data_IF_367070939191
#
_entry.id   IF_367070939191
#
_cell.length_a   1.000
_cell.length_b   1.000
_cell.length_c   1.000
_cell.angle_alpha   90.00
_cell.angle_beta   90.00
_cell.angle_gamma   90.00
#
_symmetry.space_group_name_H-M   'P 1'
#
loop_
_entity.id
_entity.type
_entity.pdbx_description
1 polymer ?
#
# COMPACT_ATOMS: atom_id res chain seq x y z
N UNK A 1 3.22 -51.19 -35.82
CA UNK A 1 2.15 -51.11 -35.22
C UNK A 1 2.66 -50.21 -33.74
N UNK A 2 3.10 -49.02 -33.81
CA UNK A 2 4.13 -48.15 -32.79
C UNK A 2 3.47 -48.57 -31.10
N UNK A 3 4.36 -48.87 -30.35
CA UNK A 3 3.98 -48.17 -28.59
C UNK A 3 3.63 -46.42 -28.60
N UNK A 4 2.78 -46.36 -27.63
CA UNK A 4 3.29 -45.60 -26.75
C UNK A 4 2.41 -45.62 -25.43
N UNK A 5 2.66 -45.25 -24.27
CA UNK A 5 2.89 -45.95 -22.68
C UNK A 5 2.14 -44.45 -22.40
N UNK A 6 0.79 -44.43 -22.01
CA UNK A 6 0.21 -43.42 -20.83
C UNK A 6 0.28 -44.14 -19.59
N UNK A 7 1.11 -44.32 -18.22
CA UNK A 7 0.29 -44.02 -16.93
C UNK A 7 -0.18 -43.36 -16.59
N UNK A 8 -1.26 -43.24 -16.52
CA UNK A 8 -2.29 -42.21 -15.85
C UNK A 8 -2.35 -42.51 -14.00
N UNK A 9 -1.47 -42.24 -13.59
CA UNK A 9 -1.83 -42.54 -11.89
C UNK A 9 -3.17 -42.24 -11.57
N UNK A 10 -4.39 -42.51 -11.34
CA UNK A 10 -5.26 -42.15 -11.00
C UNK A 10 -5.10 -41.80 -9.14
N UNK A 11 -4.77 -40.98 -8.64
CA UNK A 11 -4.44 -40.60 -7.39
C UNK A 11 -5.96 -40.63 -7.00
N UNK A 12 -6.92 -41.28 -6.20
CA UNK A 12 -7.74 -41.88 -5.83
C UNK A 12 -7.67 -41.00 -4.42
N UNK A 13 -8.11 -39.55 -4.21
CA UNK A 13 -8.35 -38.44 -2.86
C UNK A 13 -9.44 -39.10 -2.49
N UNK A 14 -8.77 -39.85 -1.22
CA UNK A 14 -9.91 -40.26 -0.47
C UNK A 14 -10.77 -38.76 0.42
N UNK A 15 -12.09 -38.56 -0.50
CA UNK A 15 -12.74 -37.27 0.19
C UNK A 15 -13.36 -37.62 1.32
N UNK A 16 -12.70 -37.67 2.97
CA UNK A 16 -13.39 -37.92 3.60
C UNK A 16 -14.61 -36.82 3.83
N UNK A 17 -15.82 -37.18 3.68
CA UNK A 17 -16.80 -36.01 3.59
C UNK A 17 -17.02 -35.77 4.87
N UNK A 18 -16.58 -34.99 5.55
CA UNK A 18 -16.92 -34.30 7.05
C UNK A 18 -18.07 -33.41 6.72
N UNK A 19 -18.55 -33.74 7.40
CA UNK A 19 -20.00 -32.66 7.25
C UNK A 19 -20.02 -31.28 8.10
N UNK A 20 -20.73 -30.70 7.62
CA UNK A 20 -20.30 -29.05 8.22
C UNK A 20 -20.37 -29.03 9.29
N UNK A 21 -20.64 -29.80 10.23
CA UNK A 21 -21.08 -29.67 12.13
C UNK A 21 -19.86 -30.23 12.26
N UNK A 22 -19.20 -31.20 11.39
CA UNK A 22 -17.44 -32.05 12.34
C UNK A 22 -16.34 -30.64 12.04
N UNK A 23 -16.92 -29.99 10.72
CA UNK A 23 -15.86 -29.28 10.41
C UNK A 23 -16.22 -27.62 11.17
N UNK A 24 -17.00 -27.17 11.49
CA UNK A 24 -17.09 -26.63 12.51
C UNK A 24 -16.67 -26.81 14.01
N UNK A 25 -16.76 -28.05 14.54
CA UNK A 25 -16.53 -28.40 16.09
C UNK A 25 -15.20 -28.56 15.72
N UNK A 26 -13.94 -29.02 14.89
CA UNK A 26 -12.90 -28.76 14.74
C UNK A 26 -12.29 -27.31 14.76
N UNK A 27 -12.60 -26.62 13.94
CA UNK A 27 -11.80 -25.02 13.95
C UNK A 27 -12.76 -24.67 15.33
N UNK A 28 -13.64 -25.04 16.23
CA UNK A 28 -13.50 -24.62 17.28
C UNK A 28 -12.51 -25.09 18.42
N UNK A 29 -12.18 -26.27 17.92
CA UNK A 29 -11.31 -27.07 19.23
C UNK A 29 -9.90 -26.86 19.23
N UNK A 30 -9.82 -26.11 18.09
CA UNK A 30 -8.40 -25.49 17.05
C UNK A 30 -8.29 -24.27 17.80
N UNK A 31 -9.32 -23.21 17.94
CA UNK A 31 -9.28 -21.92 18.19
C UNK A 31 -9.71 -20.91 17.19
N UNK A 32 -9.26 -21.40 16.01
CA UNK A 32 -10.02 -21.21 14.34
C UNK A 32 -10.93 -20.91 14.30
N UNK A 33 -11.72 -19.21 14.56
CA UNK A 33 -13.21 -19.60 14.42
C UNK A 33 -13.38 -19.40 12.93
N UNK A 34 -14.19 -20.13 12.10
CA UNK A 34 -14.63 -20.72 10.78
C UNK A 34 -14.89 -18.66 10.57
N UNK A 35 -14.36 -18.24 9.74
CA UNK A 35 -14.05 -16.63 9.16
C UNK A 35 -14.27 -17.14 7.58
N UNK A 36 -14.96 -16.79 6.79
CA UNK A 36 -14.81 -16.64 5.12
C UNK A 36 -13.35 -16.60 5.03
N UNK A 37 -12.74 -16.94 4.79
CA UNK A 37 -11.42 -16.11 4.06
C UNK A 37 -11.96 -15.43 2.75
N UNK A 38 -12.39 -14.17 2.77
CA UNK A 38 -12.22 -13.48 1.65
C UNK A 38 -11.06 -13.38 0.60
N UNK A 39 -10.92 -13.75 -0.30
CA UNK A 39 -9.58 -13.64 -0.94
C UNK A 39 -9.62 -12.16 -1.52
N UNK A 40 -9.26 -11.08 -0.96
CA UNK A 40 -8.79 -9.81 -2.12
C UNK A 40 -8.29 -10.28 -2.95
N UNK A 41 -8.22 -10.65 -4.08
CA UNK A 41 -7.20 -10.09 -5.18
C UNK A 41 -6.81 -8.58 -5.59
N UNK A 42 -5.76 -8.78 -5.12
CA UNK A 42 -4.67 -7.28 -5.05
C UNK A 42 -4.96 -6.53 -6.51
N UNK A 43 -5.04 -7.45 -7.56
CA UNK A 43 -5.63 -7.01 -8.79
C UNK A 43 -6.60 -6.32 -9.17
N UNK A 44 -7.81 -6.65 -8.45
CA UNK A 44 -9.47 -6.40 -8.70
C UNK A 44 -9.57 -4.80 -9.18
N UNK A 45 -10.54 -4.31 -10.17
CA UNK A 45 -10.67 -2.99 -10.17
C UNK A 45 -11.21 -2.54 -9.13
N UNK A 46 -10.11 -1.22 -8.47
CA UNK A 46 -10.96 -0.57 -7.23
C UNK A 46 -11.45 0.31 -7.72
N UNK A 47 -12.28 0.34 -7.13
CA UNK A 47 -14.17 0.90 -7.47
C UNK A 47 -13.74 1.69 -6.36
N UNK A 48 -13.71 3.23 -6.79
CA UNK A 48 -13.43 4.76 -5.52
C UNK A 48 -14.19 4.42 -4.63
N UNK A 49 -15.56 3.99 -4.98
CA UNK A 49 -16.57 3.47 -3.30
C UNK A 49 -15.70 2.80 -2.04
N UNK A 50 -15.29 1.64 -2.48
CA UNK A 50 -14.95 0.96 -1.77
C UNK A 50 -13.19 1.14 -1.15
N UNK A 51 -12.76 2.57 -1.85
CA UNK A 51 -11.69 3.08 -0.96
C UNK A 51 -12.11 3.44 0.30
N UNK A 52 -11.23 2.96 1.42
CA UNK A 52 -11.46 3.99 2.07
C UNK A 52 -9.83 4.58 2.88
N UNK A 53 -9.61 6.16 2.39
CA UNK A 53 -8.30 6.62 2.90
C UNK A 53 -8.13 6.74 4.58
N UNK A 54 -7.03 6.28 4.90
CA UNK A 54 -6.60 6.10 6.37
C UNK A 54 -5.95 7.57 7.13
N UNK A 55 -4.81 7.96 6.19
CA UNK A 55 -4.19 9.25 6.81
C UNK A 55 -4.21 10.13 5.66
N UNK A 56 -4.48 9.70 4.39
CA UNK A 56 -4.48 11.09 3.36
C UNK A 56 -5.90 11.57 3.01
N UNK A 57 -6.15 13.19 3.53
CA UNK A 57 -7.38 13.64 3.24
C UNK A 57 -7.77 14.58 2.07
N UNK A 58 -8.30 13.08 1.03
CA UNK A 58 -8.32 13.49 -0.46
C UNK A 58 -10.04 14.01 -0.65
N UNK A 59 -9.93 14.64 -1.53
CA UNK A 59 -11.34 14.88 -1.67
C UNK A 59 -11.70 14.00 -3.47
N UNK A 60 -12.53 13.24 -2.74
CA UNK A 60 -13.36 12.21 -3.93
C UNK A 60 -13.65 12.74 -4.77
N UNK A 61 -14.24 13.51 -5.10
CA UNK A 61 -14.74 14.41 -6.54
C UNK A 61 -13.63 14.65 -6.98
N UNK A 62 -12.35 14.80 -6.93
CA UNK A 62 -10.92 15.36 -7.58
C UNK A 62 -10.72 13.83 -7.80
N UNK A 63 -10.66 12.37 -6.96
CA UNK A 63 -10.62 11.35 -8.12
C UNK A 63 -10.56 10.63 -8.68
N UNK A 64 -11.85 11.33 -9.57
CA UNK A 64 -13.12 10.63 -10.42
C UNK A 64 -12.29 10.41 -11.45
N UNK A 65 -11.56 11.75 -12.08
CA UNK A 65 -10.65 12.06 -13.09
C UNK A 65 -9.35 11.08 -13.35
N UNK A 66 -9.17 10.33 -12.09
CA UNK A 66 -7.32 9.23 -12.02
C UNK A 66 -8.59 8.11 -12.74
N UNK A 67 -6.76 7.39 -13.19
CA UNK A 67 -6.88 6.10 -14.28
C UNK A 67 -6.94 5.27 -12.68
N UNK A 68 -7.55 4.09 -12.78
CA UNK A 68 -7.37 2.65 -11.75
C UNK A 68 -5.82 2.37 -11.48
N UNK A 69 -5.13 2.54 -12.19
CA UNK A 69 -2.99 2.85 -11.60
C UNK A 69 -2.67 3.74 -10.48
N UNK A 70 -3.02 4.88 -10.91
CA UNK A 70 -3.40 6.34 -10.38
C UNK A 70 -3.74 6.11 -8.60
N UNK A 71 -5.33 5.47 -8.93
CA UNK A 71 -6.05 5.08 -7.62
C UNK A 71 -5.48 4.09 -6.71
N UNK A 72 -4.59 3.09 -7.51
CA UNK A 72 -3.91 1.82 -6.69
C UNK A 72 -2.26 2.32 -6.01
N UNK A 73 -2.12 2.88 -6.66
CA UNK A 73 -0.66 3.96 -6.57
C UNK A 73 -1.07 5.02 -5.20
N UNK A 74 -1.95 5.97 -5.51
CA UNK A 74 -2.27 6.43 -4.43
C UNK A 74 -2.65 5.94 -2.84
N UNK A 75 -3.16 4.62 -3.16
CA UNK A 75 -3.50 3.68 -1.69
C UNK A 75 -2.45 3.09 -1.48
N UNK A 76 -1.58 2.66 -2.35
CA UNK A 76 -0.26 2.48 -1.66
C UNK A 76 0.52 3.27 -0.77
N UNK A 77 0.44 4.89 -1.55
CA UNK A 77 0.98 5.83 -0.29
C UNK A 77 0.53 5.61 0.64
N UNK A 78 -1.00 5.71 0.59
CA UNK A 78 -2.10 5.98 1.95
C UNK A 78 -1.30 4.93 3.48
N UNK A 79 -0.83 3.70 2.57
CA UNK A 79 -0.49 2.55 3.30
C UNK A 79 0.86 2.83 4.39
N UNK A 80 1.61 3.75 3.35
CA UNK A 80 3.07 3.87 3.56
C UNK A 80 2.92 4.41 4.55
N UNK A 81 2.06 5.99 4.28
CA UNK A 81 2.05 6.43 5.06
C UNK A 81 1.80 6.29 6.90
N UNK A 82 0.46 5.56 6.70
CA UNK A 82 0.17 4.81 8.05
C UNK A 82 1.56 4.02 8.86
N UNK A 83 2.32 3.31 8.15
CA UNK A 83 3.57 2.76 8.91
C UNK A 83 4.21 3.68 8.59
N UNK A 84 4.77 5.07 8.20
CA UNK A 84 5.41 5.90 8.75
C UNK A 84 4.82 6.63 9.81
N UNK A 85 3.58 7.08 10.08
CA UNK A 85 2.87 7.48 10.96
C UNK A 85 2.84 6.51 12.74
N UNK A 86 2.92 5.27 12.08
CA UNK A 86 2.84 4.43 13.25
C UNK A 86 4.31 4.40 13.91
N UNK A 87 5.31 4.43 13.00
CA UNK A 87 6.84 4.45 13.44
C UNK A 87 6.86 5.79 14.45
N UNK A 88 6.58 7.36 13.67
CA UNK A 88 6.78 8.11 14.31
C UNK A 88 5.99 8.26 15.63
N UNK A 89 4.86 7.45 15.52
CA UNK A 89 4.29 7.37 17.24
C UNK A 89 5.39 6.72 18.15
N UNK A 90 5.82 5.41 17.89
CA UNK A 90 6.47 4.43 18.77
C UNK A 90 7.68 5.37 19.01
N UNK A 91 8.14 5.89 18.37
CA UNK A 91 9.71 6.94 18.68
C UNK A 91 9.14 8.02 19.71
N UNK A 92 7.80 8.65 19.63
CA UNK A 92 7.84 9.54 20.70
C UNK A 92 7.45 8.95 22.18
N UNK A 93 6.53 7.84 21.85
CA UNK A 93 6.36 6.62 22.94
C UNK A 93 7.86 6.59 24.23
N UNK A 94 9.01 6.07 22.74
CA UNK A 94 10.19 5.99 23.64
C UNK A 94 11.10 6.93 24.06
N UNK A 95 10.44 8.33 24.11
CA UNK A 95 11.50 9.22 24.26
C UNK A 95 12.90 9.87 23.21
N UNK A 96 12.88 9.18 22.24
CA UNK A 96 13.57 9.31 20.90
C UNK A 96 12.97 10.07 20.25
N UNK A 97 12.91 12.11 20.11
CA UNK A 97 12.68 12.63 20.06
C UNK A 97 13.68 13.31 19.21
N UNK A 98 14.03 12.87 17.84
CA UNK A 98 14.95 13.73 17.18
C UNK A 98 14.43 14.84 15.99
N UNK A 99 15.14 15.79 15.77
CA UNK A 99 14.72 16.84 15.11
C UNK A 99 13.72 16.33 13.82
N UNK A 100 13.16 17.10 13.16
CA UNK A 100 12.45 16.54 12.43
C UNK A 100 13.53 17.00 10.98
N UNK A 101 13.51 15.94 10.37
CA UNK A 101 14.91 16.13 9.39
C UNK A 101 14.00 16.79 7.81
N UNK A 102 15.02 17.70 6.99
CA UNK A 102 14.59 18.21 5.83
C UNK A 102 13.59 17.41 5.02
N UNK A 103 13.87 16.26 5.24
CA UNK A 103 13.30 15.30 4.13
C UNK A 103 11.54 14.83 4.67
N UNK A 104 11.85 14.45 6.04
CA UNK A 104 10.21 14.58 6.54
C UNK A 104 9.80 15.54 6.54
N UNK A 105 10.33 16.97 6.63
CA UNK A 105 9.63 18.45 6.49
C UNK A 105 8.77 17.92 5.04
N UNK A 106 9.68 17.81 3.81
CA UNK A 106 9.26 18.43 2.87
C UNK A 106 7.96 16.60 2.10
N UNK A 107 8.60 15.47 3.01
CA UNK A 107 7.21 14.72 2.67
C UNK A 107 5.90 15.14 3.37
N UNK A 108 5.78 15.57 4.59
CA UNK A 108 5.00 16.15 5.28
C UNK A 108 4.16 17.05 4.36
N UNK A 109 4.96 17.81 3.80
CA UNK A 109 4.56 19.39 3.06
C UNK A 109 3.66 18.62 1.83
N UNK A 110 4.59 17.98 0.94
CA UNK A 110 3.71 16.71 -0.28
C UNK A 110 2.39 16.21 0.18
N UNK A 111 2.37 15.84 1.68
CA UNK A 111 1.13 15.05 1.49
C UNK A 111 0.31 16.06 1.83
N UNK A 112 0.01 16.78 2.61
CA UNK A 112 -0.80 17.72 3.78
C UNK A 112 -1.36 18.70 2.23
N UNK A 113 -0.16 19.55 1.61
CA UNK A 113 -0.69 20.75 0.94
C UNK A 113 -0.84 20.19 -0.72
N UNK A 114 0.53 19.76 -1.21
CA UNK A 114 0.92 19.71 -2.68
C UNK A 114 0.17 18.70 -3.44
N UNK A 115 0.25 17.96 -3.15
CA UNK A 115 -0.75 16.25 -3.41
C UNK A 115 -2.39 16.83 -3.35
N UNK A 116 -2.40 17.33 -2.41
CA UNK A 116 -4.33 17.76 -3.05
C UNK A 116 -4.51 18.68 -3.57
N UNK A 117 -3.58 20.03 -3.73
CA UNK A 117 -3.28 20.55 -5.02
C UNK A 117 -3.53 20.28 -6.11
N UNK A 118 -2.48 19.51 -6.47
CA UNK A 118 -2.12 19.02 -7.96
C UNK A 118 -3.29 18.26 -8.02
N UNK A 119 -4.03 17.17 -7.23
CA UNK A 119 -5.31 16.54 -7.61
C UNK A 119 -6.67 17.72 -7.97
N UNK A 120 -6.42 18.56 -7.03
CA UNK A 120 -7.54 19.55 -7.39
C UNK A 120 -7.28 20.37 -9.24
N UNK A 121 -5.75 20.53 -9.37
CA UNK A 121 -5.45 21.37 -10.63
C UNK A 121 -5.67 20.34 -11.80
N UNK A 122 -5.56 18.94 -11.40
CA UNK A 122 -5.17 17.77 -12.67
C UNK A 122 -7.19 17.48 -12.95
N UNK A 123 -7.70 17.79 -11.77
CA UNK A 123 -9.20 17.37 -12.03
C UNK A 123 -9.92 18.61 -12.97
N UNK A 124 -9.54 19.87 -12.59
CA UNK A 124 -9.92 20.75 -13.10
C UNK A 124 -9.69 20.85 -14.36
N UNK A 125 -8.77 20.85 -14.93
CA UNK A 125 -8.12 20.72 -16.49
C UNK A 125 -8.67 19.15 -17.01
N UNK A 126 -9.28 18.07 -16.41
CA UNK A 126 -9.36 16.92 -16.57
C UNK A 126 -11.13 17.82 -17.10
N UNK A 127 -12.02 18.65 -16.50
CA UNK A 127 -13.61 18.84 -16.49
C UNK A 127 -13.23 20.33 -17.87
N UNK A 128 -12.28 20.94 -17.60
CA UNK A 128 -12.50 22.26 -18.39
C UNK A 128 -12.99 21.63 -20.29
N UNK A 129 -14.32 22.18 -20.40
CA UNK A 129 -14.73 21.78 -21.84
C UNK A 129 -14.20 22.97 -22.96
N UNK A 130 -12.55 22.68 -23.54
CA UNK A 130 -11.65 23.43 -24.10
C UNK A 130 -12.22 23.33 -25.31
N UNK A 131 -12.62 24.56 -25.92
CA UNK A 131 -13.01 25.01 -27.96
C UNK A 131 -12.55 24.25 -28.51
N UNK A 132 -11.12 24.11 -28.02
CA UNK A 132 -9.98 23.53 -28.88
C UNK A 132 -9.54 22.22 -28.77
N UNK A 133 -10.12 21.26 -29.81
CA UNK A 133 -9.44 19.76 -28.99
C UNK A 133 -7.97 19.24 -28.89
N UNK A 134 -7.49 19.46 -30.16
CA UNK A 134 -5.82 19.45 -30.23
C UNK A 134 -5.02 19.74 -29.25
N UNK A 135 -5.08 20.80 -29.15
CA UNK A 135 -4.30 21.82 -27.48
C UNK A 135 -4.83 21.08 -26.32
N UNK A 136 -6.21 21.07 -26.00
CA UNK A 136 -6.88 19.99 -24.96
C UNK A 136 -6.00 18.85 -24.71
N UNK A 137 -5.86 17.87 -25.49
CA UNK A 137 -5.57 16.54 -25.88
C UNK A 137 -4.01 16.45 -25.38
N UNK A 138 -3.22 17.55 -25.76
CA UNK A 138 -1.66 17.93 -25.04
C UNK A 138 -1.56 18.30 -24.00
N UNK A 139 -2.19 19.14 -23.62
CA UNK A 139 -2.51 19.61 -21.93
C UNK A 139 -2.79 18.54 -21.32
N UNK A 140 -4.00 17.57 -21.28
CA UNK A 140 -4.35 16.48 -20.47
C UNK A 140 -3.05 15.42 -20.72
N UNK A 141 -2.64 15.02 -21.55
CA UNK A 141 -1.50 14.18 -21.57
C UNK A 141 -0.11 14.82 -20.75
N UNK A 142 -0.01 15.57 -21.16
CA UNK A 142 1.02 16.36 -20.07
C UNK A 142 0.73 16.37 -18.71
N UNK A 143 -0.45 16.83 -18.04
CA UNK A 143 -0.80 16.83 -16.84
C UNK A 143 -0.97 15.76 -16.01
N UNK A 144 -1.17 14.78 -17.36
CA UNK A 144 -1.38 13.30 -16.67
C UNK A 144 0.10 12.49 -16.07
N UNK A 145 1.05 13.07 -17.31
CA UNK A 145 2.69 12.14 -16.92
C UNK A 145 3.43 13.60 -15.20
N UNK A 146 2.72 14.94 -15.42
CA UNK A 146 3.33 15.59 -14.11
C UNK A 146 2.64 15.29 -12.83
N UNK A 147 1.18 14.55 -13.04
CA UNK A 147 0.82 13.85 -11.86
C UNK A 147 1.04 12.61 -11.20
N UNK A 148 1.68 11.67 -12.63
CA UNK A 148 2.46 10.21 -12.22
C UNK A 148 4.28 10.55 -11.60
N UNK A 149 4.52 11.81 -12.08
CA UNK A 149 6.13 11.83 -11.97
C UNK A 149 6.02 12.68 -10.39
N UNK A 150 4.45 13.38 -9.64
CA UNK A 150 4.70 13.55 -8.15
C UNK A 150 4.11 12.15 -7.76
N UNK A 151 3.26 11.29 -8.45
CA UNK A 151 3.01 10.23 -7.36
C UNK A 151 4.28 9.64 -7.19
N UNK A 152 4.84 9.20 -8.30
CA UNK A 152 6.06 8.40 -8.03
C UNK A 152 7.28 8.92 -7.03
N UNK A 153 7.36 9.88 -7.19
CA UNK A 153 7.99 11.07 -6.08
C UNK A 153 7.95 10.85 -4.64
N UNK A 154 6.51 10.73 -4.69
CA UNK A 154 6.00 10.60 -3.29
C UNK A 154 6.38 9.67 -2.91
N UNK A 155 6.07 8.51 -3.55
CA UNK A 155 6.08 7.14 -3.38
C UNK A 155 7.56 6.64 -3.02
N UNK A 156 8.65 7.06 -3.76
CA UNK A 156 9.66 6.81 -3.56
C UNK A 156 10.47 6.83 -2.59
N UNK A 157 10.05 8.46 -2.49
CA UNK A 157 10.37 9.48 -0.93
C UNK A 157 10.01 8.06 0.24
N UNK A 158 8.49 7.95 0.44
CA UNK A 158 8.36 6.92 1.38
C UNK A 158 9.27 5.49 1.63
N UNK A 159 9.52 5.10 0.63
CA UNK A 159 9.88 4.11 0.74
C UNK A 159 11.41 3.78 1.18
N UNK A 160 12.21 5.41 0.13
CA UNK A 160 13.58 5.94 0.67
C UNK A 160 13.09 5.70 2.61
N UNK A 161 12.38 6.47 3.00
CA UNK A 161 12.17 6.71 4.60
C UNK A 161 11.65 5.58 5.69
N UNK A 162 11.16 4.82 4.73
CA UNK A 162 10.54 3.37 5.85
C UNK A 162 11.82 2.58 5.70
N UNK A 163 13.16 2.69 4.52
CA UNK A 163 14.07 1.43 4.47
C UNK A 163 15.16 2.00 5.68
N UNK A 164 15.33 3.42 5.48
CA UNK A 164 16.16 3.95 6.48
C UNK A 164 15.95 3.68 7.85
N UNK A 165 14.82 4.16 8.15
CA UNK A 165 13.72 3.09 9.74
C UNK A 165 14.26 1.98 10.12
N UNK A 166 14.08 1.18 8.52
CA UNK A 166 13.94 -0.07 9.28
C UNK A 166 15.56 -0.54 9.69
N UNK A 167 16.46 0.41 8.64
CA UNK A 167 18.01 0.02 8.82
C UNK A 167 18.38 0.52 10.53
N UNK A 168 18.07 1.76 10.58
CA UNK A 168 18.02 2.17 11.97
C UNK A 168 17.95 1.47 13.21
N UNK A 169 16.93 0.66 13.25
CA UNK A 169 15.99 0.05 13.99
C UNK A 169 16.80 -1.56 14.37
N UNK A 170 17.51 -2.05 12.98
CA UNK A 170 18.29 -2.82 13.25
C UNK A 170 19.61 -2.87 13.34
N UNK A 171 20.07 -1.52 13.66
CA UNK A 171 21.46 -1.02 14.17
C UNK A 171 21.28 -1.05 15.55
N UNK A 172 19.83 -0.58 15.71
CA UNK A 172 20.12 -0.39 17.42
C UNK A 172 19.94 -1.87 18.31
N UNK A 173 19.28 -2.20 17.70
CA UNK A 173 18.94 -4.03 17.84
C UNK A 173 20.76 -4.61 18.03
N UNK A 174 21.53 -4.62 17.35
CA UNK A 174 22.43 -4.61 17.05
C UNK A 174 23.46 -4.35 17.90
N UNK A 175 23.31 -2.67 18.18
CA UNK A 175 23.75 -2.05 19.71
C UNK A 175 23.94 -2.88 20.62
N UNK A 176 22.18 -2.91 21.54
CA UNK A 176 21.97 -3.20 22.18
C UNK A 176 22.45 -4.69 22.32
N UNK A 177 22.50 -6.02 21.52
CA UNK A 177 22.97 -7.36 21.33
C UNK A 177 24.52 -7.10 22.52
N UNK A 178 24.80 -6.26 21.15
CA UNK A 178 26.63 -6.08 21.80
C UNK A 178 26.84 -5.32 23.43
N UNK A 179 26.12 -4.50 23.42
CA UNK A 179 26.29 -4.16 25.07
C UNK A 179 26.16 -5.04 25.98
N UNK A 180 24.76 -6.13 25.78
CA UNK A 180 24.76 -7.10 26.83
C UNK A 180 25.27 -7.80 26.97
N UNK A 181 26.17 -8.43 25.64
CA UNK A 181 27.07 -9.28 25.65
C UNK A 181 28.76 -8.76 26.43
N UNK A 182 28.64 -7.78 26.37
CA UNK A 182 30.09 -6.91 26.72
C UNK A 182 29.78 -7.25 28.13
N UNK A 183 28.88 -7.04 28.95
CA UNK A 183 28.60 -6.98 30.22
C UNK A 183 28.61 -8.26 31.13
N UNK A 184 28.22 -9.95 29.99
CA UNK A 184 28.26 -10.82 30.78
C UNK A 184 29.39 -11.62 30.81
N UNK A 185 30.96 -10.66 30.66
CA UNK A 185 32.10 -11.02 31.17
C UNK A 185 32.37 -11.04 33.18
#
# INVERSE_FOLDING_TARGET
MSILIGVGVITTVSVLYLGRKGWYAFHKAVGITPGVLIYHDKNAPLALANINWQQLNLNKKHLKSLTDSQLRQLHRIDEKVVSYHAYQAELKLNEKTSAITEQQFVLHKMLLTRLPEMLSNYYQLMTMNLVAKDSTTKAQAEAGKLLQDVLDNIEQRLDSLLEQMQKQQLQDLRAMKNYIDSHHK
#
